data_IF_380513512036
#
_entry.id   IF_380513512036
#
_cell.length_a   1.000
_cell.length_b   1.000
_cell.length_c   1.000
_cell.angle_alpha   90.00
_cell.angle_beta   90.00
_cell.angle_gamma   90.00
#
_symmetry.space_group_name_H-M   'P 1'
#
loop_
_entity.id
_entity.type
_entity.pdbx_description
1 polymer ?
#
# COMPACT_ATOMS: atom_id res chain seq x y z
N UNK A 1 20.70 -31.52 42.97
CA UNK A 1 19.45 -31.52 42.34
C UNK A 1 19.15 -29.41 42.46
N UNK A 2 19.24 -29.05 41.51
CA UNK A 2 18.03 -28.76 40.29
C UNK A 2 17.08 -27.71 40.86
N UNK A 3 17.09 -26.48 40.01
CA UNK A 3 16.60 -26.06 38.88
C UNK A 3 17.23 -24.16 38.63
N UNK A 4 17.41 -24.00 37.78
CA UNK A 4 18.20 -22.97 37.00
C UNK A 4 16.49 -22.49 36.22
N UNK A 5 15.90 -21.86 36.56
CA UNK A 5 14.27 -21.06 35.86
C UNK A 5 15.02 -20.25 35.24
N UNK A 6 15.73 -20.55 33.93
CA UNK A 6 15.21 -19.60 32.83
C UNK A 6 13.77 -19.23 32.35
N UNK A 7 13.83 -17.67 33.01
CA UNK A 7 12.76 -17.08 32.35
C UNK A 7 13.08 -16.77 30.65
N UNK A 8 12.52 -17.13 29.86
CA UNK A 8 12.56 -16.82 28.43
C UNK A 8 12.31 -15.24 28.60
N UNK A 9 13.08 -14.28 27.90
CA UNK A 9 12.85 -13.07 28.60
C UNK A 9 13.16 -12.76 27.05
N UNK A 10 12.40 -12.82 26.01
CA UNK A 10 11.73 -12.39 24.53
C UNK A 10 10.45 -12.27 23.98
N UNK A 11 9.62 -12.33 25.06
CA UNK A 11 8.30 -12.62 24.88
C UNK A 11 8.03 -11.07 24.14
N UNK A 12 7.88 -10.22 22.60
CA UNK A 12 7.10 -8.98 22.56
C UNK A 12 5.60 -8.58 22.79
N UNK A 13 5.63 -8.04 24.05
CA UNK A 13 4.41 -7.03 24.74
C UNK A 13 3.96 -6.45 23.30
N UNK A 14 2.59 -6.82 23.23
CA UNK A 14 1.64 -6.01 21.89
C UNK A 14 0.54 -5.50 22.56
N UNK A 15 0.22 -4.10 22.93
CA UNK A 15 -0.75 -4.05 23.37
C UNK A 15 -1.69 -2.57 22.49
N UNK A 16 -2.65 -2.14 22.69
CA UNK A 16 -3.21 -1.34 21.55
C UNK A 16 -3.53 0.25 22.79
N UNK A 17 -3.35 1.15 21.75
CA UNK A 17 -3.53 2.73 22.48
C UNK A 17 -5.09 2.42 22.84
N UNK A 18 -5.16 3.51 24.20
CA UNK A 18 -6.34 3.28 25.06
C UNK A 18 -7.14 4.34 24.64
N UNK A 19 -6.72 5.38 24.07
CA UNK A 19 -7.31 6.66 23.71
C UNK A 19 -7.62 6.28 21.94
N UNK A 20 -9.17 6.42 21.74
CA UNK A 20 -9.74 6.55 20.39
C UNK A 20 -9.80 7.79 20.11
N UNK A 21 -10.05 8.30 19.16
CA UNK A 21 -10.39 9.83 18.56
C UNK A 21 -12.14 9.81 18.79
N UNK A 22 -12.67 8.74 18.27
CA UNK A 22 -13.99 8.45 17.67
C UNK A 22 -14.09 7.07 17.91
N UNK A 23 -15.01 6.26 17.83
CA UNK A 23 -15.33 4.60 17.67
C UNK A 23 -14.98 4.48 15.84
N UNK A 24 -15.18 5.75 14.84
CA UNK A 24 -14.94 5.50 13.58
C UNK A 24 -13.07 5.03 13.33
N UNK A 25 -12.30 5.40 14.00
CA UNK A 25 -10.83 5.31 14.00
C UNK A 25 -10.51 4.21 14.74
N UNK A 26 -9.50 3.35 14.04
CA UNK A 26 -8.87 2.23 14.72
C UNK A 26 -8.05 2.33 15.65
N UNK A 27 -8.18 1.61 17.17
CA UNK A 27 -6.89 2.03 17.72
C UNK A 27 -5.68 0.91 17.11
N UNK A 28 -4.25 1.66 17.62
CA UNK A 28 -3.24 1.24 16.76
C UNK A 28 -2.69 0.71 17.71
N UNK A 29 -1.75 -0.36 17.32
CA UNK A 29 -0.78 -1.58 18.14
C UNK A 29 0.54 -0.97 17.89
N UNK A 30 0.95 -1.06 19.86
CA UNK A 30 1.84 -0.64 19.97
C UNK A 30 2.89 -2.10 20.18
N UNK A 31 4.15 -1.99 20.41
CA UNK A 31 4.92 -2.99 20.41
C UNK A 31 5.87 -3.09 21.37
N UNK A 32 6.63 -3.32 22.64
CA UNK A 32 7.67 -3.10 23.59
C UNK A 32 7.45 -1.50 23.52
N UNK A 33 6.08 -0.70 24.12
CA UNK A 33 6.03 0.51 24.65
C UNK A 33 6.52 1.81 23.28
N UNK A 34 6.60 0.69 22.15
CA UNK A 34 6.99 1.55 20.78
C UNK A 34 5.93 1.52 19.83
N UNK A 35 5.80 2.49 18.90
CA UNK A 35 4.98 2.37 17.85
C UNK A 35 5.32 1.97 17.05
N UNK A 36 5.15 1.04 16.11
CA UNK A 36 5.62 0.24 14.81
C UNK A 36 5.29 0.99 13.71
N UNK A 37 6.20 1.10 13.71
CA UNK A 37 6.58 1.88 11.60
C UNK A 37 6.46 0.95 10.66
N UNK A 38 5.84 1.69 9.77
CA UNK A 38 5.68 0.76 8.50
C UNK A 38 6.95 0.58 7.64
N UNK A 39 7.28 -0.43 7.13
CA UNK A 39 8.84 -0.59 6.47
C UNK A 39 8.79 0.14 5.54
N UNK A 40 8.04 0.78 4.70
CA UNK A 40 7.52 1.57 3.78
C UNK A 40 7.72 2.87 4.16
N UNK A 41 7.88 3.78 5.03
CA UNK A 41 7.46 4.83 5.70
C UNK A 41 8.24 5.88 4.99
N UNK A 42 7.42 7.08 4.59
CA UNK A 42 7.86 8.23 3.38
C UNK A 42 7.79 7.98 2.09
N UNK A 43 7.57 6.85 2.03
CA UNK A 43 7.14 6.47 0.13
C UNK A 43 5.61 6.68 -0.79
N UNK A 44 4.95 7.21 -0.06
CA UNK A 44 3.75 8.20 -0.22
C UNK A 44 3.99 9.30 -0.37
N UNK A 45 5.23 10.13 -0.06
CA UNK A 45 5.91 11.19 -0.14
C UNK A 45 6.05 11.62 -1.55
N UNK A 46 6.01 10.35 -2.52
CA UNK A 46 6.25 10.57 -3.91
C UNK A 46 5.32 11.09 -4.59
N UNK A 47 3.65 10.89 -4.18
CA UNK A 47 2.53 11.19 -4.76
C UNK A 47 2.81 12.96 -5.10
N UNK A 48 2.03 13.24 -6.18
CA UNK A 48 2.10 14.55 -6.46
C UNK A 48 2.10 16.00 -5.95
N UNK A 49 1.10 15.86 -4.95
CA UNK A 49 0.45 16.93 -3.78
C UNK A 49 0.59 16.26 -2.58
N UNK A 50 0.28 16.83 -1.30
CA UNK A 50 -0.05 16.49 -0.46
C UNK A 50 -1.43 16.38 -0.08
N UNK A 51 -2.33 16.67 -0.63
CA UNK A 51 -3.79 16.48 -0.99
C UNK A 51 -3.96 14.99 -1.46
N UNK A 52 -3.12 14.85 -2.61
CA UNK A 52 -3.06 12.88 -3.02
C UNK A 52 -2.58 11.96 -1.79
N UNK A 53 -1.23 12.57 -1.30
CA UNK A 53 -0.94 11.89 -0.17
C UNK A 53 -2.19 11.86 0.71
N UNK A 54 -2.62 12.57 1.78
CA UNK A 54 -3.94 13.15 2.52
C UNK A 54 -5.07 11.78 2.54
N UNK A 55 -5.33 12.07 0.88
CA UNK A 55 -6.59 11.38 -0.01
C UNK A 55 -6.24 9.77 0.11
N UNK A 56 -5.27 9.72 -0.18
CA UNK A 56 -4.57 8.12 -0.51
C UNK A 56 -4.33 7.55 0.68
N UNK A 57 -3.96 7.63 1.48
CA UNK A 57 -3.71 7.03 2.96
C UNK A 57 -4.96 7.20 3.70
N UNK A 58 -5.89 8.00 3.69
CA UNK A 58 -6.79 8.66 4.68
C UNK A 58 -8.45 7.22 3.95
N UNK A 59 -8.12 7.35 2.67
CA UNK A 59 -9.03 7.02 1.53
C UNK A 59 -8.96 5.44 2.15
N UNK A 60 -7.80 4.63 1.97
CA UNK A 60 -7.40 3.25 2.19
C UNK A 60 -8.44 3.15 3.24
N UNK A 61 -8.03 3.72 4.31
CA UNK A 61 -8.81 3.79 5.81
C UNK A 61 -10.18 3.30 5.50
N UNK A 62 -10.82 4.80 5.03
CA UNK A 62 -12.34 4.34 5.25
C UNK A 62 -12.81 3.40 4.15
N UNK A 63 -12.63 2.91 3.22
CA UNK A 63 -12.21 1.95 2.20
C UNK A 63 -12.47 0.68 3.28
N UNK A 64 -11.23 0.13 3.95
CA UNK A 64 -11.07 -1.03 4.99
C UNK A 64 -12.30 -1.11 5.97
N UNK A 65 -12.70 -0.28 6.43
CA UNK A 65 -13.67 -0.13 7.57
C UNK A 65 -14.74 -1.24 7.14
N UNK A 66 -15.24 -1.20 5.86
CA UNK A 66 -16.24 -2.27 5.67
C UNK A 66 -16.02 -3.33 5.54
N UNK A 67 -14.72 -4.02 5.33
CA UNK A 67 -14.31 -5.36 5.46
C UNK A 67 -13.61 -5.57 7.14
N UNK A 68 -13.04 -4.54 7.45
CA UNK A 68 -12.15 -4.74 8.67
C UNK A 68 -12.77 -3.70 9.92
N UNK A 69 -14.04 -4.24 10.29
CA UNK A 69 -15.09 -3.05 11.42
C UNK A 69 -13.64 -2.72 12.46
N UNK A 70 -14.24 -1.34 12.49
CA UNK A 70 -12.62 -0.75 14.01
C UNK A 70 -13.17 -1.54 15.44
N UNK A 71 -14.42 -1.59 15.56
CA UNK A 71 -14.87 -2.58 17.04
C UNK A 71 -13.60 -4.09 17.06
N UNK A 72 -14.01 -4.84 15.91
CA UNK A 72 -13.11 -5.78 15.71
C UNK A 72 -11.93 -5.97 15.55
N UNK A 73 -11.19 -5.28 14.60
CA UNK A 73 -9.79 -4.84 14.60
C UNK A 73 -9.26 -3.43 14.50
N UNK A 74 -7.97 -4.10 14.62
CA UNK A 74 -6.71 -2.64 15.62
C UNK A 74 -5.40 -2.25 14.00
N UNK A 75 -5.00 -1.36 13.70
CA UNK A 75 -4.59 -0.79 13.25
C UNK A 75 -2.95 -0.97 13.27
N UNK A 76 -1.94 -1.44 12.23
CA UNK A 76 -0.66 -1.35 12.09
C UNK A 76 -0.52 -1.27 10.66
N UNK A 77 0.75 -0.34 10.97
CA UNK A 77 1.07 0.01 9.49
C UNK A 77 1.75 -1.16 8.92
N UNK A 78 1.65 -0.95 7.37
CA UNK A 78 2.40 -2.01 6.45
C UNK A 78 3.32 -2.45 6.92
N UNK A 79 3.78 -4.12 7.47
CA UNK A 79 5.13 -4.92 7.98
C UNK A 79 5.63 -5.43 6.37
N UNK A 80 4.55 -5.69 5.76
CA UNK A 80 4.99 -7.18 4.79
C UNK A 80 5.48 -6.84 3.06
N UNK A 81 5.26 -5.45 2.76
CA UNK A 81 5.80 -4.52 1.55
C UNK A 81 6.96 -3.78 2.28
N UNK A 82 8.18 -4.08 2.45
CA UNK A 82 8.93 -3.23 2.45
C UNK A 82 9.76 -1.82 1.27
N UNK A 83 10.57 -1.22 1.79
CA UNK A 83 10.78 0.03 0.60
C UNK A 83 11.77 -0.66 -0.16
N UNK A 84 12.15 -1.68 -0.40
CA UNK A 84 13.03 -1.75 -1.08
C UNK A 84 12.34 -2.58 -2.10
N UNK A 85 11.45 -3.60 -1.82
CA UNK A 85 10.25 -4.31 -2.42
C UNK A 85 9.69 -2.80 -3.38
N UNK A 86 8.95 -2.20 -2.29
CA UNK A 86 7.95 -0.86 -3.12
C UNK A 86 8.91 -0.58 -4.32
N UNK A 87 10.21 0.09 -3.98
CA UNK A 87 10.55 0.83 -5.26
C UNK A 87 11.11 -0.38 -6.17
N UNK A 88 11.24 -1.44 -6.24
CA UNK A 88 11.57 -2.39 -7.72
C UNK A 88 10.16 -2.01 -8.12
N UNK A 89 9.42 -2.38 -7.45
CA UNK A 89 7.47 -2.69 -8.15
C UNK A 89 7.26 -1.53 -8.83
N UNK A 90 7.24 -0.66 -8.23
CA UNK A 90 7.23 0.88 -8.95
C UNK A 90 7.70 1.37 -10.51
N UNK A 91 8.77 0.82 -9.77
CA UNK A 91 10.04 0.69 -11.14
C UNK A 91 9.56 0.57 -12.38
N UNK A 92 10.08 0.62 -13.60
CA UNK A 92 9.83 -0.03 -15.32
C UNK A 92 10.55 -1.18 -15.06
N UNK A 93 9.73 -1.90 -15.73
CA UNK A 93 10.15 -3.66 -15.73
C UNK A 93 11.43 -3.27 -16.64
N UNK A 94 12.29 -4.43 -16.42
CA UNK A 94 13.64 -4.17 -17.80
C UNK A 94 14.41 -5.20 -17.16
N UNK A 95 15.61 -5.89 -17.77
CA UNK A 95 16.17 -6.98 -17.65
C UNK A 95 17.02 -6.49 -16.85
N UNK A 96 17.28 -5.42 -15.58
CA UNK A 96 17.93 -5.05 -14.65
C UNK A 96 16.64 -5.28 -13.45
N UNK A 97 15.75 -5.31 -13.85
CA UNK A 97 14.71 -5.10 -12.88
C UNK A 97 13.38 -5.71 -13.43
N UNK A 98 13.21 -6.96 -13.21
CA UNK A 98 12.63 -7.62 -14.18
C UNK A 98 10.58 -7.60 -13.31
N UNK A 99 10.67 -7.80 -11.55
CA UNK A 99 9.71 -7.50 -11.18
C UNK A 99 9.06 -6.19 -11.45
N UNK A 100 9.89 -5.11 -12.00
CA UNK A 100 8.76 -3.89 -12.26
C UNK A 100 7.48 -3.94 -12.90
N UNK A 101 6.70 -3.22 -12.42
CA UNK A 101 5.13 -2.66 -12.95
C UNK A 101 5.01 -2.23 -13.83
N UNK A 102 5.63 -1.13 -13.94
CA UNK A 102 5.38 0.01 -14.75
C UNK A 102 6.23 -0.94 -15.82
N UNK A 103 5.76 0.01 -17.84
CA UNK A 103 5.94 -0.74 -18.69
C UNK A 103 7.31 -0.52 -18.93
N UNK A 104 8.21 -1.39 -20.13
CA UNK A 104 9.42 -0.90 -19.85
C UNK A 104 9.95 -0.07 -21.19
N UNK A 105 10.81 0.82 -20.51
CA UNK A 105 11.22 2.23 -21.45
C UNK A 105 11.31 1.75 -23.00
N UNK A 106 10.72 2.32 -23.78
CA UNK A 106 10.37 1.63 -25.24
C UNK A 106 11.34 2.70 -26.48
N UNK A 107 11.42 3.71 -25.46
CA UNK A 107 13.15 4.71 -26.39
C UNK A 107 12.40 6.17 -26.84
N UNK A 108 10.47 6.45 -26.84
CA UNK A 108 10.46 7.52 -27.42
C UNK A 108 10.44 8.40 -26.26
N UNK A 109 10.29 9.24 -26.19
CA UNK A 109 10.30 10.41 -25.00
C UNK A 109 9.25 11.62 -25.57
N UNK A 110 8.66 11.36 -26.71
CA UNK A 110 7.38 11.77 -27.03
C UNK A 110 6.06 12.23 -26.28
N UNK A 111 5.44 13.32 -25.90
CA UNK A 111 4.23 12.60 -24.70
C UNK A 111 3.30 11.79 -25.13
N UNK A 112 3.15 11.23 -26.14
CA UNK A 112 2.59 10.55 -27.14
C UNK A 112 2.67 8.89 -26.99
N UNK A 113 4.04 9.12 -27.67
CA UNK A 113 5.12 7.65 -27.86
C UNK A 113 5.51 6.92 -26.82
N UNK A 114 5.85 7.74 -25.86
CA UNK A 114 6.50 6.99 -24.61
C UNK A 114 5.51 6.14 -23.89
N UNK A 115 5.81 5.05 -22.99
CA UNK A 115 5.25 4.17 -22.29
C UNK A 115 4.90 4.98 -21.19
N UNK A 116 4.07 5.31 -20.73
CA UNK A 116 3.95 5.93 -19.11
C UNK A 116 4.14 5.25 -17.81
N UNK A 117 4.73 6.03 -16.87
CA UNK A 117 4.47 5.68 -15.50
C UNK A 117 3.18 5.50 -15.37
N UNK A 118 2.56 4.46 -14.65
CA UNK A 118 1.27 4.32 -14.42
C UNK A 118 0.99 4.08 -13.12
N UNK A 119 1.92 3.47 -12.06
CA UNK A 119 2.19 3.18 -11.04
C UNK A 119 3.15 3.78 -10.40
N UNK A 120 2.09 5.06 -9.31
CA UNK A 120 2.67 5.82 -9.05
C UNK A 120 4.06 5.89 -7.71
N UNK A 121 2.92 4.58 -6.38
CA UNK A 121 2.91 4.56 -5.43
C UNK A 121 2.04 3.35 -4.77
N UNK A 122 2.85 2.30 -3.81
CA UNK A 122 1.67 1.46 -3.39
C UNK A 122 1.97 1.73 -1.75
N UNK A 123 0.75 1.60 -1.37
CA UNK A 123 0.51 1.56 0.04
C UNK A 123 -0.07 0.21 1.05
N UNK A 124 0.40 -0.52 2.06
CA UNK A 124 0.10 -1.20 2.96
C UNK A 124 -0.53 -1.24 4.16
N UNK A 125 -1.37 -1.44 4.72
CA UNK A 125 -2.14 -1.11 5.78
C UNK A 125 -2.43 -2.66 6.95
N UNK A 126 -2.28 -3.04 7.41
CA UNK A 126 -2.77 -4.32 8.51
C UNK A 126 -3.81 -4.18 9.18
N UNK A 127 -4.53 -4.83 9.35
CA UNK A 127 -5.87 -5.36 10.18
C UNK A 127 -5.62 -6.92 11.17
N UNK A 128 -5.11 -5.96 12.44
CA UNK A 128 -5.13 -7.46 13.51
C UNK A 128 -6.27 -7.37 14.47
N UNK A 129 -6.03 -9.04 14.61
CA UNK A 129 -7.40 -9.12 15.77
C UNK A 129 -7.06 -9.35 16.70
N UNK A 130 -7.69 -9.67 18.01
CA UNK A 130 -7.21 -9.45 19.40
C UNK A 130 -7.59 -11.14 19.71
N UNK A 131 -6.71 -11.72 20.15
CA UNK A 131 -6.72 -13.39 20.65
C UNK A 131 -6.24 -13.37 22.13
N UNK A 132 -6.89 -13.97 22.52
CA UNK A 132 -6.11 -14.26 24.23
C UNK A 132 -5.69 -13.64 25.06
N UNK A 133 -4.11 -13.47 24.06
CA UNK A 133 -3.36 -13.12 24.96
C UNK A 133 -2.43 -12.15 23.73
N UNK A 134 -3.13 -12.18 22.19
CA UNK A 134 -1.99 -11.26 21.75
C UNK A 134 -2.83 -11.12 20.66
N UNK A 135 -2.51 -10.33 19.53
CA UNK A 135 -3.07 -10.41 18.50
C UNK A 135 -2.22 -10.83 16.86
N UNK A 136 -2.82 -11.16 16.18
CA UNK A 136 -2.48 -11.79 14.87
C UNK A 136 -3.40 -11.30 13.49
N UNK A 137 -2.41 -11.33 12.69
CA UNK A 137 -3.01 -10.79 11.18
C UNK A 137 -4.44 -11.26 11.05
N UNK A 138 -5.45 -10.36 11.02
CA UNK A 138 -6.58 -10.61 10.27
C UNK A 138 -7.46 -10.14 8.64
N UNK A 139 -6.37 -9.10 8.25
CA UNK A 139 -6.68 -8.73 6.58
C UNK A 139 -5.37 -7.58 6.69
N UNK A 140 -5.14 -7.29 5.50
CA UNK A 140 -4.69 -6.57 4.91
C UNK A 140 -5.62 -5.42 3.80
N UNK A 141 -4.81 -4.20 3.67
CA UNK A 141 -5.69 -3.33 2.76
C UNK A 141 -4.25 -2.97 1.80
N UNK A 142 -4.21 -3.11 0.50
CA UNK A 142 -3.42 -2.50 -0.58
C UNK A 142 -4.16 -1.26 -1.26
N UNK A 143 -3.57 -0.26 -1.27
CA UNK A 143 -3.54 0.78 -2.17
C UNK A 143 -2.06 1.25 -3.27
N UNK A 144 -2.91 1.06 -4.35
CA UNK A 144 -2.43 1.29 -5.64
C UNK A 144 -2.71 2.84 -6.21
N UNK A 145 -1.74 3.59 -6.29
CA UNK A 145 -2.15 5.21 -6.41
C UNK A 145 -1.44 5.08 -7.93
N UNK A 146 -2.30 5.81 -9.16
CA UNK A 146 -1.98 5.48 -10.28
C UNK A 146 -2.01 6.87 -10.46
N UNK A 147 -1.00 7.49 -12.05
CA UNK A 147 -1.16 8.78 -12.42
C UNK A 147 -2.18 9.14 -13.60
N UNK A 148 -2.80 9.68 -13.13
CA UNK A 148 -3.72 10.61 -14.48
C UNK A 148 -2.55 11.37 -15.33
N UNK A 149 -1.53 11.90 -14.89
CA UNK A 149 -0.71 12.56 -15.44
C UNK A 149 1.20 11.90 -14.87
N UNK A 150 1.89 11.52 -16.41
CA UNK A 150 3.16 11.18 -15.95
C UNK A 150 3.62 12.56 -16.22
N UNK A 151 4.72 12.90 -15.33
CA UNK A 151 6.09 13.76 -15.08
C UNK A 151 7.22 13.45 -15.93
N UNK A 152 7.75 14.33 -16.50
CA UNK A 152 9.41 13.24 -16.87
C UNK A 152 10.04 14.51 -17.44
N UNK A 153 11.26 14.09 -17.68
CA UNK A 153 11.97 15.12 -18.18
C UNK A 153 12.51 14.93 -19.88
N UNK A 154 12.18 15.88 -20.97
CA UNK A 154 13.24 15.37 -22.39
C UNK A 154 13.57 16.66 -22.67
N UNK A 155 14.75 16.15 -23.50
CA UNK A 155 15.63 17.42 -23.42
C UNK A 155 15.83 18.79 -22.85
N UNK A 156 16.23 18.27 -21.30
CA UNK A 156 16.20 18.54 -20.39
C UNK A 156 14.96 20.17 -19.68
N UNK A 157 13.68 19.88 -20.49
CA UNK A 157 12.43 20.50 -20.32
C UNK A 157 11.52 19.58 -20.04
N UNK A 158 10.80 20.20 -18.85
CA UNK A 158 9.20 19.65 -18.19
C UNK A 158 8.75 19.09 -19.41
N UNK A 159 8.00 17.59 -19.33
CA UNK A 159 6.84 17.22 -20.03
C UNK A 159 6.14 15.95 -19.20
N UNK A 160 5.40 16.14 -20.16
CA UNK A 160 3.87 14.99 -19.44
C UNK A 160 3.16 14.27 -20.37
N UNK A 161 2.81 13.33 -19.79
CA UNK A 161 2.13 12.57 -20.69
C UNK A 161 0.60 12.13 -19.81
N UNK A 162 -0.77 12.65 -20.31
CA UNK A 162 -1.55 12.37 -19.73
C UNK A 162 -2.44 10.94 -20.15
N UNK A 163 -2.83 10.47 -18.91
CA UNK A 163 -3.46 9.11 -19.20
C UNK A 163 -4.74 8.96 -18.91
N UNK A 164 -5.21 8.80 -20.05
CA UNK A 164 -6.87 8.50 -20.17
C UNK A 164 -7.31 7.31 -18.92
N UNK A 165 -8.46 7.79 -18.87
CA UNK A 165 -9.02 6.81 -17.24
C UNK A 165 -8.87 5.40 -17.72
N UNK A 166 -9.49 4.70 -18.78
CA UNK A 166 -9.76 3.72 -19.22
C UNK A 166 -8.47 3.10 -19.19
N UNK A 167 -7.11 3.41 -19.98
CA UNK A 167 -5.92 2.75 -19.85
C UNK A 167 -5.47 2.54 -18.44
N UNK A 168 -5.54 3.61 -17.70
CA UNK A 168 -5.00 2.98 -16.40
C UNK A 168 -5.99 2.62 -15.56
N UNK A 169 -6.84 1.98 -15.86
CA UNK A 169 -8.11 1.29 -15.15
C UNK A 169 -7.30 0.12 -15.82
N UNK A 170 -7.46 -0.34 -17.04
CA UNK A 170 -6.26 -1.41 -17.65
C UNK A 170 -5.65 -2.23 -17.06
N UNK A 171 -4.49 -1.22 -16.76
CA UNK A 171 -2.78 -1.08 -16.40
C UNK A 171 -3.26 -1.34 -14.53
N UNK A 172 -4.07 -0.91 -13.83
CA UNK A 172 -4.64 -0.82 -12.39
C UNK A 172 -4.65 -2.27 -12.07
N UNK A 173 -5.84 -2.88 -12.92
CA UNK A 173 -6.12 -4.14 -12.96
C UNK A 173 -5.29 -5.69 -13.06
N UNK A 174 -3.80 -5.40 -13.65
CA UNK A 174 -2.67 -6.25 -13.95
C UNK A 174 -2.24 -6.23 -13.37
N UNK A 175 -2.02 -4.92 -12.73
CA UNK A 175 -1.29 -4.34 -11.68
C UNK A 175 -1.67 -5.01 -10.03
N UNK A 176 -2.49 -4.65 -9.91
CA UNK A 176 -3.14 -5.14 -8.68
C UNK A 176 -3.44 -7.24 -8.61
N UNK A 177 -3.81 -7.18 -9.57
CA UNK A 177 -3.94 -9.02 -9.88
C UNK A 177 -1.92 -9.78 -9.95
N UNK A 178 -1.03 -8.73 -10.36
CA UNK A 178 0.13 -9.60 -10.37
C UNK A 178 0.83 -9.09 -8.94
N UNK A 179 0.39 -7.79 -7.57
CA UNK A 179 0.43 -7.93 -6.47
C UNK A 179 -0.42 -8.72 -5.74
N UNK A 180 -1.32 -9.01 -6.18
CA UNK A 180 -1.86 -10.37 -5.39
C UNK A 180 -1.57 -11.42 -5.18
N UNK A 181 -1.10 -11.87 -6.62
CA UNK A 181 0.01 -13.23 -7.07
C UNK A 181 1.16 -13.16 -5.96
N UNK A 182 1.49 -12.16 -6.07
CA UNK A 182 3.12 -11.76 -5.00
C UNK A 182 2.73 -12.02 -3.64
N UNK A 183 2.17 -11.23 -3.32
CA UNK A 183 1.34 -11.67 -2.27
C UNK A 183 1.00 -12.76 -1.41
N UNK A 184 0.04 -13.58 -1.94
CA UNK A 184 -0.34 -15.26 -2.29
C UNK A 184 1.39 -15.79 -2.09
N UNK A 185 2.33 -15.61 -2.24
CA UNK A 185 3.47 -16.29 -2.03
C UNK A 185 4.10 -16.59 -0.54
N UNK A 186 3.15 -15.79 0.40
CA UNK A 186 3.77 -15.49 1.22
C UNK A 186 3.02 -16.18 2.31
N UNK A 187 2.96 -17.32 2.72
CA UNK A 187 2.95 -18.41 3.71
C UNK A 187 1.32 -17.37 4.91
N UNK A 188 1.84 -16.47 5.56
CA UNK A 188 1.02 -15.79 6.21
C UNK A 188 -0.28 -15.18 5.22
N UNK A 189 -0.17 -15.15 4.15
CA UNK A 189 -0.87 -13.98 3.40
C UNK A 189 -1.85 -14.89 2.80
N UNK A 190 -1.72 -16.49 2.81
CA UNK A 190 -2.85 -17.73 1.72
C UNK A 190 -4.27 -17.74 2.26
N UNK A 191 -4.68 -17.05 3.35
CA UNK A 191 -5.99 -17.16 3.87
C UNK A 191 -6.38 -16.05 4.48
N UNK A 192 -5.63 -14.56 4.60
CA UNK A 192 -5.95 -13.67 5.13
C UNK A 192 -6.83 -12.82 3.66
N UNK A 193 -7.48 -12.12 3.79
CA UNK A 193 -8.34 -11.09 3.15
C UNK A 193 -7.50 -10.26 3.21
N UNK A 194 -7.35 -10.05 1.42
CA UNK A 194 -6.75 -8.79 1.06
C UNK A 194 -7.60 -7.65 0.52
N UNK A 195 -8.09 -6.38 0.78
CA UNK A 195 -8.59 -5.42 0.14
C UNK A 195 -7.63 -4.49 -1.01
N UNK A 196 -8.21 -4.26 -1.57
CA UNK A 196 -7.32 -3.51 -3.10
C UNK A 196 -8.63 -2.48 -2.90
N UNK A 197 -7.84 -1.12 -3.30
CA UNK A 197 -8.50 0.06 -3.64
C UNK A 197 -7.49 1.09 -4.75
N UNK A 198 -7.88 0.92 -5.53
CA UNK A 198 -7.12 1.70 -6.72
C UNK A 198 -7.35 3.54 -6.61
N UNK A 199 -6.37 4.02 -6.36
CA UNK A 199 -6.37 5.51 -6.26
C UNK A 199 -6.28 5.99 -7.11
N UNK A 200 -6.93 6.65 -8.35
CA UNK A 200 -6.19 8.18 -9.55
C UNK A 200 -6.34 8.93 -8.82
N UNK A 201 -4.79 9.26 -8.96
CA UNK A 201 -4.07 10.79 -8.56
C UNK A 201 -4.50 11.87 -9.23
N UNK A 202 -4.79 13.21 -8.90
CA UNK A 202 -4.82 14.26 -9.91
C UNK A 202 -3.07 14.83 -10.03
N UNK A 203 -2.96 15.62 -10.96
CA UNK A 203 -2.26 16.57 -11.35
C UNK A 203 -1.10 17.50 -10.22
N UNK A 204 -0.37 18.10 -10.68
CA UNK A 204 0.54 18.54 -9.21
C UNK A 204 -0.17 19.84 -9.12
N UNK A 205 -1.16 20.41 -10.22
CA UNK A 205 -1.84 22.01 -9.57
C UNK A 205 -3.47 21.60 -9.13
N UNK A 206 -4.09 20.51 -8.50
CA UNK A 206 -5.26 20.19 -8.52
C UNK A 206 -5.23 20.11 -6.66
N UNK A 207 -6.10 21.03 -6.84
CA UNK A 207 -5.84 21.27 -4.91
C UNK A 207 -6.97 20.40 -4.41
N UNK A 208 -7.88 19.70 -4.42
CA UNK A 208 -8.84 19.00 -4.08
C UNK A 208 -7.98 16.92 -4.00
N UNK A 209 -7.27 16.86 -4.50
CA UNK A 209 -6.44 15.33 -4.65
C UNK A 209 -7.21 14.46 -5.36
N UNK A 210 -6.62 13.63 -5.71
CA UNK A 210 -6.81 11.89 -6.03
C UNK A 210 -8.25 11.31 -5.79
N UNK A 211 -8.84 10.58 -5.86
CA UNK A 211 -9.97 9.25 -5.42
C UNK A 211 -9.79 8.29 -5.95
N UNK A 212 -10.38 7.07 -5.12
CA UNK A 212 -10.39 5.63 -4.80
C UNK A 212 -11.47 5.51 -6.61
N UNK A 213 -11.06 4.57 -7.49
CA UNK A 213 -12.09 4.52 -8.28
C UNK A 213 -12.34 3.07 -8.67
N UNK A 214 -11.66 2.41 -7.86
CA UNK A 214 -12.12 0.64 -8.19
C UNK A 214 -11.86 -0.08 -6.87
N UNK A 215 -12.36 -0.72 -6.18
CA UNK A 215 -12.29 -1.42 -4.75
C UNK A 215 -12.37 -3.33 -5.34
N UNK A 216 -11.71 -4.00 -4.80
CA UNK A 216 -11.53 -5.33 -5.13
C UNK A 216 -11.45 -5.89 -3.46
N UNK A 217 -11.45 -7.00 -3.19
CA UNK A 217 -11.57 -8.04 -1.85
C UNK A 217 -11.25 -9.46 -1.99
N UNK A 218 -10.00 -9.98 -2.11
CA UNK A 218 -9.72 -11.27 -2.36
C UNK A 218 -9.86 -12.22 -1.09
N UNK A 219 -10.64 -13.00 -0.61
CA UNK A 219 -10.91 -13.52 0.79
C UNK A 219 -9.87 -14.70 0.56
N UNK A 220 -9.67 -15.40 0.15
CA UNK A 220 -8.91 -16.64 -0.51
C UNK A 220 -8.46 -16.79 -2.04
N UNK A 221 -7.26 -17.16 -2.02
CA UNK A 221 -6.87 -17.82 -3.50
C UNK A 221 -6.18 -16.30 -4.17
N UNK A 222 -6.01 -16.51 -5.34
CA UNK A 222 -5.78 -15.88 -6.77
C UNK A 222 -7.06 -15.01 -7.48
#
# INVERSE_FOLDING_TARGET
PSTNTNKDSNTKVVQSTTNQLSNNFYRALITNGKYEVSQNRGATLSLNTGFNLKNFETGLIDLSRSVFPTNQYFFREGQIIDAETTAKWIARKSDKNPDGLNPADNGDTSPTGRAPIYLAQILEQDYMIQTENNFELGGISIGIAMNSVDYYTNDGKDAETEISNEAMIEQAKAIANTILTRLRQNDALKAVPIVFGVFRQTSKDDIGGGVYVLEATSVEGT
#
